data_IF_195769195320
#
_entry.id   IF_195769195320
#
_cell.length_a   1.000
_cell.length_b   1.000
_cell.length_c   1.000
_cell.angle_alpha   90.00
_cell.angle_beta   90.00
_cell.angle_gamma   90.00
#
_symmetry.space_group_name_H-M   'P 1'
#
loop_
_entity.id
_entity.type
_entity.pdbx_description
1 polymer ?
#
# COMPACT_ATOMS: atom_id res chain seq x y z
N UNK A 1 -60.54 55.52 52.11
CA UNK A 1 -60.13 56.11 51.06
C UNK A 1 -58.38 55.91 50.33
N UNK A 2 -58.32 55.20 49.38
CA UNK A 2 -56.99 55.33 49.37
C UNK A 2 -55.63 54.85 49.70
N UNK A 3 -55.60 54.10 48.75
CA UNK A 3 -54.29 53.44 47.69
C UNK A 3 -53.24 52.95 48.32
N UNK A 4 -52.53 52.17 48.04
CA UNK A 4 -51.64 51.39 46.93
C UNK A 4 -50.92 50.62 46.77
N UNK A 5 -51.27 48.43 46.34
CA UNK A 5 -50.29 48.33 45.42
C UNK A 5 -48.88 47.39 45.44
N UNK A 6 -48.95 46.39 45.42
CA UNK A 6 -48.46 45.35 45.12
C UNK A 6 -46.46 45.25 44.39
N UNK A 7 -46.44 44.42 44.41
CA UNK A 7 -46.20 43.16 43.88
C UNK A 7 -46.22 41.65 44.23
N UNK A 8 -46.54 40.22 43.51
CA UNK A 8 -46.94 38.70 43.57
C UNK A 8 -45.32 38.48 43.88
N UNK A 9 -45.07 37.02 43.81
CA UNK A 9 -46.12 36.02 44.16
C UNK A 9 -44.93 34.86 45.27
N UNK A 10 -45.14 34.17 45.88
CA UNK A 10 -45.48 32.45 45.98
C UNK A 10 -44.27 31.98 46.16
N UNK A 11 -43.70 31.14 47.77
CA UNK A 11 -43.84 30.14 47.75
C UNK A 11 -43.99 28.62 46.82
N UNK A 12 -43.28 27.48 47.82
CA UNK A 12 -43.66 27.44 48.92
C UNK A 12 -42.47 26.11 49.39
N UNK A 13 -42.86 25.32 50.84
CA UNK A 13 -41.62 25.29 51.23
C UNK A 13 -41.70 23.37 51.35
N UNK A 14 -40.80 23.05 51.36
CA UNK A 14 -40.50 20.94 51.93
C UNK A 14 -41.59 20.29 53.21
N UNK A 15 -41.98 19.51 52.30
CA UNK A 15 -42.40 18.32 52.91
C UNK A 15 -42.02 16.66 53.07
N UNK A 16 -41.07 15.85 53.89
CA UNK A 16 -40.67 14.54 53.89
C UNK A 16 -41.52 12.91 53.62
N UNK A 17 -41.52 12.10 53.47
CA UNK A 17 -41.52 10.76 53.84
C UNK A 17 -41.12 9.73 53.04
N UNK A 18 -40.52 8.30 53.43
CA UNK A 18 -39.37 7.53 52.84
C UNK A 18 -40.10 6.50 51.86
N UNK A 19 -39.07 5.84 51.28
CA UNK A 19 -40.07 4.70 50.68
C UNK A 19 -39.10 2.80 51.64
N UNK A 20 -40.18 2.59 51.25
CA UNK A 20 -39.80 1.20 51.94
C UNK A 20 -39.61 -0.10 50.50
N UNK A 21 -38.96 -0.96 50.93
CA UNK A 21 -38.12 -2.11 50.05
C UNK A 21 -39.17 -2.69 49.63
N UNK A 22 -39.61 -3.63 48.30
CA UNK A 22 -40.04 -4.60 47.47
C UNK A 22 -39.28 -4.48 46.99
N UNK A 23 -39.12 -6.62 46.98
CA UNK A 23 -38.28 -6.91 45.57
C UNK A 23 -38.89 -7.74 44.48
N UNK A 24 -38.60 -7.66 43.40
CA UNK A 24 -39.23 -8.52 42.17
C UNK A 24 -37.89 -9.08 41.55
N UNK A 25 -38.31 -10.47 41.57
CA UNK A 25 -37.55 -11.00 40.87
C UNK A 25 -37.26 -10.58 39.56
N UNK A 26 -36.27 -10.18 38.37
CA UNK A 26 -36.85 -10.07 36.91
C UNK A 26 -35.42 -10.39 36.66
N UNK A 27 -35.58 -11.90 35.67
CA UNK A 27 -35.00 -13.02 35.32
C UNK A 27 -34.19 -11.94 34.18
N UNK A 28 -32.66 -12.20 34.28
CA UNK A 28 -31.40 -12.36 33.23
C UNK A 28 -31.66 -12.93 31.71
N UNK A 29 -31.35 -11.39 30.84
CA UNK A 29 -31.53 -12.20 29.60
C UNK A 29 -30.46 -13.15 29.39
N UNK A 30 -31.04 -14.34 28.44
CA UNK A 30 -29.78 -15.39 27.74
C UNK A 30 -29.16 -14.61 27.48
N UNK A 31 -27.31 -14.95 27.87
CA UNK A 31 -26.15 -15.02 27.00
C UNK A 31 -26.64 -15.59 25.48
N UNK A 32 -26.19 -14.13 24.45
CA UNK A 32 -26.14 -14.75 22.87
C UNK A 32 -24.87 -15.55 22.85
N UNK A 33 -25.26 -17.07 22.13
CA UNK A 33 -24.06 -17.59 21.90
C UNK A 33 -23.47 -17.08 20.34
N UNK A 34 -21.98 -16.57 20.31
CA UNK A 34 -21.69 -16.15 19.91
C UNK A 34 -21.70 -17.71 18.38
N UNK A 35 -22.64 -16.91 17.46
CA UNK A 35 -22.64 -17.84 16.26
C UNK A 35 -21.09 -17.60 15.23
N UNK A 36 -21.07 -19.15 15.25
CA UNK A 36 -19.41 -19.21 14.45
C UNK A 36 -19.74 -18.36 13.21
N UNK A 37 -19.23 -17.79 12.55
CA UNK A 37 -19.06 -17.06 10.88
C UNK A 37 -19.35 -18.32 9.55
N UNK A 38 -20.44 -18.28 9.21
CA UNK A 38 -20.74 -19.06 8.00
C UNK A 38 -19.41 -18.28 7.16
N UNK A 39 -18.84 -19.68 6.63
CA UNK A 39 -18.02 -19.57 5.47
C UNK A 39 -18.73 -18.58 3.91
N UNK A 40 -18.05 -17.83 3.40
CA UNK A 40 -18.61 -17.07 2.28
C UNK A 40 -18.20 -18.17 1.12
N UNK A 41 -19.36 -18.31 0.59
CA UNK A 41 -19.51 -19.33 -0.69
C UNK A 41 -18.92 -18.53 -1.78
N UNK A 42 -17.80 -18.44 -2.22
CA UNK A 42 -17.05 -18.25 -3.49
C UNK A 42 -18.04 -19.16 -5.14
N UNK A 43 -18.77 -18.03 -5.48
CA UNK A 43 -19.10 -18.89 -6.90
C UNK A 43 -19.17 -18.05 -8.11
N UNK A 44 -18.49 -18.68 -8.99
CA UNK A 44 -18.86 -18.60 -10.43
C UNK A 44 -17.77 -18.95 -11.21
N UNK A 45 -17.28 -19.14 -12.35
CA UNK A 45 -16.38 -19.80 -13.75
C UNK A 45 -15.63 -19.38 -14.20
N UNK A 46 -14.39 -20.17 -14.22
CA UNK A 46 -13.45 -19.77 -15.03
C UNK A 46 -12.06 -20.30 -14.17
N UNK A 47 -10.71 -20.04 -14.42
CA UNK A 47 -9.75 -20.78 -14.05
C UNK A 47 -9.39 -20.66 -12.42
N UNK A 48 -8.90 -22.01 -11.80
CA UNK A 48 -8.53 -21.79 -10.43
C UNK A 48 -6.57 -21.60 -10.47
N UNK A 49 -6.31 -20.55 -10.16
CA UNK A 49 -4.63 -20.57 -10.66
C UNK A 49 -4.11 -20.86 -9.25
N UNK A 50 -2.58 -21.63 -9.04
CA UNK A 50 -1.58 -21.89 -7.74
C UNK A 50 -0.22 -21.32 -7.80
N UNK A 51 0.33 -22.22 -7.67
CA UNK A 51 1.60 -21.74 -7.38
C UNK A 51 2.58 -21.87 -8.75
N UNK A 52 3.19 -21.41 -9.10
CA UNK A 52 4.17 -20.85 -10.66
C UNK A 52 2.90 -20.16 -11.31
N UNK A 53 1.89 -19.57 -10.95
CA UNK A 53 0.91 -19.22 -11.76
C UNK A 53 -0.01 -19.80 -12.91
N UNK A 54 0.14 -21.24 -12.05
CA UNK A 54 -0.13 -22.38 -13.49
C UNK A 54 -1.86 -22.65 -12.67
N UNK A 55 -2.52 -22.98 -13.85
CA UNK A 55 -3.94 -23.32 -13.34
C UNK A 55 -3.97 -24.97 -13.14
N UNK A 56 -5.19 -24.95 -12.37
CA UNK A 56 -5.67 -26.35 -12.36
C UNK A 56 -6.40 -26.99 -13.60
N UNK A 57 -6.07 -27.79 -13.78
CA UNK A 57 -6.34 -28.20 -15.14
C UNK A 57 -6.41 -29.75 -15.39
N UNK A 58 -7.88 -30.00 -16.19
CA UNK A 58 -8.57 -31.65 -16.80
C UNK A 58 -7.40 -32.12 -17.66
N UNK A 59 -6.44 -32.92 -17.13
CA UNK A 59 -5.39 -33.26 -18.12
C UNK A 59 -6.14 -33.60 -19.74
N UNK A 60 -5.61 -33.03 -20.60
CA UNK A 60 -6.10 -33.64 -22.16
C UNK A 60 -7.52 -33.35 -21.91
N UNK A 61 -7.94 -32.35 -21.38
CA UNK A 61 -9.44 -31.81 -21.46
C UNK A 61 -10.44 -33.19 -21.67
N UNK A 62 -9.73 -34.50 -21.08
CA UNK A 62 -10.44 -35.83 -20.76
C UNK A 62 -11.84 -35.70 -19.65
N UNK A 63 -12.86 -36.26 -20.43
CA UNK A 63 -14.57 -36.28 -19.70
C UNK A 63 -14.44 -37.79 -19.27
N UNK A 64 -13.86 -38.56 -19.26
CA UNK A 64 -13.54 -39.97 -18.69
C UNK A 64 -13.67 -39.87 -17.34
N UNK A 65 -14.39 -40.54 -16.29
CA UNK A 65 -14.32 -40.50 -14.60
C UNK A 65 -12.85 -41.11 -14.57
N UNK A 66 -11.94 -40.50 -13.57
CA UNK A 66 -11.12 -40.55 -13.17
C UNK A 66 -9.42 -40.06 -13.85
N UNK A 67 -10.48 -39.65 -14.96
CA UNK A 67 -9.30 -38.27 -15.81
C UNK A 67 -8.71 -37.51 -14.87
N UNK A 68 -7.27 -37.32 -14.79
CA UNK A 68 -6.65 -36.74 -13.73
C UNK A 68 -6.74 -35.20 -13.62
N UNK A 69 -6.54 -34.46 -12.33
CA UNK A 69 -6.55 -32.93 -12.42
C UNK A 69 -5.29 -32.69 -12.06
N UNK A 70 -4.55 -31.82 -12.45
CA UNK A 70 -3.21 -31.77 -12.89
C UNK A 70 -2.98 -29.96 -12.44
N UNK A 71 -1.88 -29.79 -12.62
CA UNK A 71 -1.38 -28.40 -12.82
C UNK A 71 -0.89 -28.36 -14.15
N UNK A 72 -1.03 -27.20 -15.32
CA UNK A 72 -0.78 -26.63 -16.19
C UNK A 72 -0.47 -25.38 -16.73
N UNK A 73 0.65 -25.15 -17.40
CA UNK A 73 0.75 -23.27 -17.86
C UNK A 73 -1.23 -23.20 -18.29
N UNK A 74 -1.77 -21.80 -18.02
CA UNK A 74 -2.42 -21.40 -18.24
C UNK A 74 -3.02 -21.01 -19.22
N UNK A 75 -3.73 -21.89 -20.29
CA UNK A 75 -4.07 -21.86 -21.61
C UNK A 75 -5.38 -21.42 -22.18
N UNK A 76 -6.04 -20.97 -21.07
CA UNK A 76 -7.39 -20.39 -21.64
C UNK A 76 -8.29 -21.42 -22.20
N UNK A 77 -8.16 -22.71 -22.02
CA UNK A 77 -8.73 -23.64 -21.93
C UNK A 77 -9.89 -24.10 -21.54
N UNK A 78 -11.19 -24.71 -22.24
CA UNK A 78 -12.19 -25.20 -20.97
C UNK A 78 -11.91 -26.37 -19.98
N UNK A 79 -10.54 -26.87 -20.40
CA UNK A 79 -10.26 -27.77 -19.33
C UNK A 79 -9.55 -26.99 -18.00
N UNK A 80 -9.34 -25.67 -17.94
CA UNK A 80 -9.26 -24.99 -16.83
C UNK A 80 -10.41 -23.91 -16.45
N UNK A 81 -11.56 -23.95 -16.98
CA UNK A 81 -12.62 -23.33 -16.42
C UNK A 81 -13.53 -24.26 -15.68
N UNK A 82 -13.40 -24.09 -14.41
CA UNK A 82 -13.91 -24.33 -13.24
C UNK A 82 -14.99 -23.40 -12.87
N UNK A 83 -16.45 -24.14 -12.72
CA UNK A 83 -17.03 -23.34 -12.12
C UNK A 83 -17.22 -23.77 -10.52
N UNK A 84 -17.12 -22.78 -9.45
CA UNK A 84 -17.34 -23.37 -7.76
C UNK A 84 -18.82 -23.01 -7.56
N UNK A 85 -19.59 -23.99 -7.37
CA UNK A 85 -21.14 -24.34 -7.14
C UNK A 85 -21.54 -23.73 -5.47
N UNK A 86 -22.55 -23.00 -5.34
CA UNK A 86 -23.30 -23.08 -4.10
C UNK A 86 -23.29 -23.82 -3.19
N UNK A 87 -23.08 -25.25 -3.76
CA UNK A 87 -23.98 -26.56 -3.33
C UNK A 87 -22.05 -27.13 -2.94
N UNK A 88 -21.14 -26.32 -2.90
CA UNK A 88 -19.79 -27.01 -2.03
C UNK A 88 -18.95 -27.80 -2.98
N UNK A 89 -19.22 -27.82 -4.43
CA UNK A 89 -18.65 -28.58 -5.42
C UNK A 89 -17.62 -28.16 -6.33
N UNK A 90 -16.82 -28.18 -7.29
CA UNK A 90 -16.28 -27.49 -8.19
C UNK A 90 -16.18 -27.92 -9.24
N UNK A 91 -16.98 -27.70 -10.15
CA UNK A 91 -16.76 -28.81 -11.28
C UNK A 91 -15.91 -28.11 -12.62
N UNK A 92 -15.73 -29.35 -13.57
CA UNK A 92 -15.37 -28.60 -14.92
C UNK A 92 -15.45 -30.21 -15.76
N UNK A 93 -16.17 -29.39 -17.22
CA UNK A 93 -16.47 -29.90 -18.39
C UNK A 93 -17.61 -31.18 -18.01
N UNK A 94 -18.69 -30.73 -16.72
CA UNK A 94 -19.64 -30.66 -16.56
C UNK A 94 -19.59 -32.56 -15.53
N UNK A 95 -18.32 -32.48 -14.94
CA UNK A 95 -17.83 -33.49 -13.66
C UNK A 95 -17.53 -32.50 -12.24
N UNK A 96 -17.44 -33.38 -11.48
CA UNK A 96 -16.81 -32.99 -9.93
C UNK A 96 -15.40 -33.35 -10.16
N UNK A 97 -15.02 -31.98 -8.59
CA UNK A 97 -13.19 -32.49 -8.73
C UNK A 97 -13.54 -33.34 -7.33
N UNK A 98 -13.04 -34.71 -7.82
CA UNK A 98 -13.14 -35.90 -6.86
C UNK A 98 -11.65 -36.22 -6.07
N UNK A 99 -11.63 -36.33 -4.83
CA UNK A 99 -10.97 -37.12 -3.70
C UNK A 99 -10.69 -38.67 -4.48
N UNK A 100 -9.79 -39.35 -5.05
CA UNK A 100 -9.80 -40.27 -5.64
C UNK A 100 -9.92 -41.47 -4.38
N UNK A 101 -11.60 -42.30 -4.72
CA UNK A 101 -11.49 -43.14 -3.93
C UNK A 101 -12.13 -42.58 -2.79
N UNK A 102 -12.31 -41.46 -2.87
CA UNK A 102 -13.31 -41.49 -1.27
C UNK A 102 -11.70 -41.25 0.21
N UNK A 103 -10.55 -41.18 -0.66
CA UNK A 103 -9.33 -41.45 0.27
C UNK A 103 -9.76 -40.27 1.02
N UNK A 104 -8.72 -40.69 2.64
CA UNK A 104 -8.50 -39.45 3.54
C UNK A 104 -7.23 -39.09 3.82
N UNK A 105 -6.06 -39.48 3.14
CA UNK A 105 -4.87 -40.19 3.97
C UNK A 105 -4.43 -38.37 2.59
N UNK A 106 -3.33 -38.03 3.52
CA UNK A 106 -2.02 -37.38 2.70
C UNK A 106 -1.73 -37.87 1.54
N UNK A 107 -1.53 -36.84 0.30
CA UNK A 107 -0.96 -38.15 -0.94
C UNK A 107 -1.92 -38.37 -1.89
N UNK A 108 -3.25 -38.46 -1.56
CA UNK A 108 -4.69 -38.45 -2.32
C UNK A 108 -4.66 -37.88 -3.16
N UNK A 109 -4.69 -38.87 -4.96
CA UNK A 109 -4.83 -37.91 -6.07
C UNK A 109 -6.39 -37.57 -6.20
N UNK A 110 -6.22 -36.60 -6.99
CA UNK A 110 -6.96 -35.65 -7.76
C UNK A 110 -7.80 -36.04 -8.94
N UNK A 111 -8.90 -36.30 -9.52
CA UNK A 111 -9.75 -36.85 -10.46
C UNK A 111 -11.04 -36.09 -10.67
N UNK A 112 -10.94 -36.09 -11.99
CA UNK A 112 -12.48 -35.93 -12.26
C UNK A 112 -13.30 -37.13 -12.69
N UNK A 113 -14.74 -36.47 -11.92
CA UNK A 113 -15.50 -37.77 -11.95
C UNK A 113 -17.28 -36.96 -12.05
N UNK A 114 -17.83 -37.88 -12.17
CA UNK A 114 -19.06 -37.89 -12.18
C UNK A 114 -20.01 -37.44 -11.09
N UNK A 115 -20.79 -35.62 -11.23
CA UNK A 115 -21.06 -35.24 -9.49
C UNK A 115 -22.23 -36.57 -9.19
N UNK A 116 -21.51 -37.38 -7.82
CA UNK A 116 -22.35 -38.09 -7.09
C UNK A 116 -22.82 -38.19 -5.89
N UNK A 117 -22.63 -36.63 -5.33
CA UNK A 117 -23.14 -36.10 -3.37
C UNK A 117 -21.90 -36.84 -2.76
N UNK A 118 -20.99 -37.28 -2.65
CA UNK A 118 -20.06 -37.66 -2.20
C UNK A 118 -18.93 -36.48 -1.58
N UNK A 119 -18.60 -36.86 0.13
CA UNK A 119 -18.39 -35.86 0.55
C UNK A 119 -16.79 -35.90 -0.12
N UNK A 120 -16.26 -36.41 -0.74
CA UNK A 120 -15.08 -35.99 -1.89
C UNK A 120 -15.01 -35.73 -2.81
N UNK A 121 -16.25 -34.69 -3.23
CA UNK A 121 -16.78 -33.91 -4.07
C UNK A 121 -17.27 -32.70 -3.66
N UNK A 122 -16.70 -32.45 -2.16
CA UNK A 122 -17.15 -31.47 -1.58
C UNK A 122 -16.04 -30.74 -1.19
N UNK A 123 -16.10 -29.51 -1.29
CA UNK A 123 -14.56 -28.64 -1.34
C UNK A 123 -15.53 -27.23 -0.10
N UNK A 124 -14.39 -26.45 0.73
CA UNK A 124 -14.65 -25.07 1.38
C UNK A 124 -13.57 -24.71 0.71
N UNK A 125 -13.75 -23.00 0.33
CA UNK A 125 -12.83 -22.36 -0.19
C UNK A 125 -12.64 -21.41 1.64
N UNK A 126 -11.63 -21.62 2.06
CA UNK A 126 -10.88 -20.64 2.90
C UNK A 126 -10.89 -18.92 2.67
N UNK A 127 -10.60 -18.46 3.46
CA UNK A 127 -10.41 -16.92 3.08
C UNK A 127 -8.77 -16.54 2.82
N UNK A 128 -8.25 -17.44 2.97
CA UNK A 128 -6.73 -17.08 2.87
C UNK A 128 -6.00 -17.95 1.50
N UNK A 129 -6.73 -18.66 0.82
CA UNK A 129 -6.90 -19.09 -0.31
C UNK A 129 -6.83 -21.04 -0.32
N UNK A 130 -6.81 -21.33 0.85
CA UNK A 130 -7.15 -22.62 1.04
C UNK A 130 -8.19 -23.67 0.52
N UNK A 131 -7.97 -24.65 -0.16
CA UNK A 131 -9.64 -25.42 -0.37
C UNK A 131 -9.56 -26.46 0.15
N UNK A 132 -10.08 -26.87 1.34
CA UNK A 132 -10.50 -27.73 1.95
C UNK A 132 -11.60 -28.76 1.80
N UNK A 133 -11.00 -30.14 1.62
CA UNK A 133 -12.10 -31.14 1.23
C UNK A 133 -12.56 -31.87 3.19
N UNK A 134 -13.61 -31.03 3.05
CA UNK A 134 -14.41 -31.70 4.52
C UNK A 134 -14.06 -32.82 4.89
N UNK A 135 -14.44 -33.62 4.44
CA UNK A 135 -14.68 -34.97 4.19
C UNK A 135 -12.99 -35.90 4.98
N UNK A 136 -12.10 -35.09 4.20
CA UNK A 136 -10.50 -36.00 4.54
C UNK A 136 -10.44 -35.02 5.20
N UNK A 137 -10.42 -33.40 5.80
CA UNK A 137 -10.02 -32.64 6.70
C UNK A 137 -8.94 -31.96 5.92
N UNK A 138 -8.65 -32.24 4.74
CA UNK A 138 -7.51 -31.79 3.92
C UNK A 138 -7.66 -31.14 2.96
N UNK A 139 -6.61 -30.50 2.46
CA UNK A 139 -6.16 -29.44 1.31
C UNK A 139 -6.31 -29.24 -0.04
N UNK A 140 -6.52 -29.22 -0.75
CA UNK A 140 -5.58 -29.19 -2.17
C UNK A 140 -4.64 -28.44 -2.47
N UNK A 141 -3.34 -29.48 -2.66
CA UNK A 141 -1.92 -29.19 -2.78
C UNK A 141 -1.40 -29.51 -4.19
N UNK A 142 -0.55 -28.86 -4.47
CA UNK A 142 0.80 -29.28 -5.19
C UNK A 142 1.64 -30.11 -4.78
N UNK A 143 2.05 -31.05 -5.00
CA UNK A 143 2.63 -32.34 -4.12
C UNK A 143 4.54 -31.66 -4.16
N UNK A 144 4.83 -31.16 -3.21
CA UNK A 144 6.47 -30.38 -3.09
C UNK A 144 6.47 -29.21 -3.69
N UNK A 145 5.53 -28.45 -3.91
CA UNK A 145 5.76 -27.28 -4.86
C UNK A 145 5.67 -27.57 -6.41
N UNK A 146 5.74 -28.79 -6.78
CA UNK A 146 6.35 -28.90 -8.40
C UNK A 146 5.49 -28.15 -9.16
N UNK A 147 6.00 -26.94 -10.22
CA UNK A 147 5.51 -26.59 -10.71
C UNK A 147 5.78 -27.31 -12.42
N UNK A 148 6.21 -28.51 -12.48
CA UNK A 148 6.14 -29.08 -13.70
C UNK A 148 4.60 -29.30 -14.57
N UNK A 149 4.32 -28.30 -16.00
CA UNK A 149 3.40 -29.10 -16.14
C UNK A 149 2.93 -30.78 -16.06
N UNK A 150 2.08 -31.30 -16.17
CA UNK A 150 1.44 -32.24 -15.75
C UNK A 150 1.84 -32.95 -14.23
N UNK A 151 1.62 -32.05 -13.44
CA UNK A 151 2.46 -32.11 -11.73
C UNK A 151 0.42 -32.45 -11.36
N UNK A 152 0.46 -33.66 -10.99
CA UNK A 152 -1.16 -34.46 -10.46
C UNK A 152 -1.46 -34.06 -9.23
N UNK A 153 -2.30 -33.31 -8.57
CA UNK A 153 -2.59 -32.46 -7.37
C UNK A 153 -2.98 -33.44 -6.53
N UNK A 154 -3.30 -33.29 -5.27
CA UNK A 154 -3.41 -34.25 -4.57
C UNK A 154 -4.06 -33.85 -3.15
N UNK A 155 -4.79 -34.53 -2.29
CA UNK A 155 -4.83 -33.51 -0.70
C UNK A 155 -3.58 -33.83 -0.09
N UNK A 156 -3.59 -32.83 1.19
CA UNK A 156 -2.86 -32.86 1.78
C UNK A 156 -3.05 -32.47 3.25
N UNK A 157 -2.63 -32.29 4.35
CA UNK A 157 -2.71 -31.26 5.57
C UNK A 157 -2.22 -30.09 5.51
N UNK A 158 -3.04 -29.22 6.04
CA UNK A 158 -2.82 -27.32 5.96
C UNK A 158 -1.41 -27.19 6.02
N UNK A 159 -0.51 -26.52 5.41
CA UNK A 159 0.38 -25.46 5.64
C UNK A 159 0.61 -24.36 5.35
N UNK A 160 1.64 -23.45 5.56
CA UNK A 160 1.68 -22.10 4.83
C UNK A 160 2.09 -21.93 3.73
N UNK A 161 2.56 -23.17 3.18
CA UNK A 161 3.29 -23.19 1.84
C UNK A 161 2.36 -22.94 0.76
N UNK A 162 2.61 -21.56 -0.54
CA UNK A 162 2.41 -21.26 -1.08
C UNK A 162 1.60 -22.30 -2.20
N UNK A 163 1.80 -23.75 -2.54
CA UNK A 163 1.78 -24.81 -2.95
C UNK A 163 0.18 -25.40 -2.90
N UNK A 164 -0.28 -24.50 -1.38
CA UNK A 164 -1.62 -24.98 -1.07
C UNK A 164 -2.57 -24.25 -1.29
N UNK A 165 -2.29 -23.02 -1.81
CA UNK A 165 -2.94 -21.54 -1.69
C UNK A 165 -3.54 -21.34 -3.13
N UNK A 166 -4.89 -21.08 -3.37
CA UNK A 166 -5.45 -21.16 -4.84
C UNK A 166 -6.74 -20.22 -4.98
N UNK A 167 -6.26 -19.43 -5.99
CA UNK A 167 -7.02 -18.95 -6.38
C UNK A 167 -8.33 -19.19 -7.37
N UNK A 168 -9.52 -18.94 -7.07
CA UNK A 168 -10.94 -19.43 -7.20
C UNK A 168 -11.84 -18.28 -8.25
N UNK A 169 -12.42 -19.11 -8.86
CA UNK A 169 -13.51 -18.18 -9.95
C UNK A 169 -14.65 -18.04 -9.68
N UNK A 170 -14.78 -16.74 -9.39
CA UNK A 170 -16.28 -16.15 -8.77
C UNK A 170 -15.91 -15.83 -7.35
N UNK A 171 -14.93 -16.38 -6.43
CA UNK A 171 -14.65 -15.99 -5.34
C UNK A 171 -14.20 -14.39 -5.30
N UNK A 172 -15.28 -13.56 -5.51
CA UNK A 172 -15.18 -11.79 -5.46
C UNK A 172 -16.42 -11.99 -4.00
N UNK A 173 -16.01 -12.57 -2.58
CA UNK A 173 -16.60 -12.17 -1.43
C UNK A 173 -15.23 -11.89 -1.01
N UNK A 174 -14.94 -10.41 -0.46
CA UNK A 174 -14.33 -9.66 0.05
C UNK A 174 -13.29 -10.68 0.93
N UNK A 175 -12.36 -10.64 0.89
CA UNK A 175 -11.34 -11.01 2.42
C UNK A 175 -11.33 -10.03 3.32
N UNK A 176 -11.31 -9.78 4.64
CA UNK A 176 -11.03 -8.54 4.93
C UNK A 176 -9.74 -7.98 4.75
N UNK A 177 -9.58 -7.51 3.86
CA UNK A 177 -8.43 -7.54 3.22
C UNK A 177 -9.16 -7.39 1.63
N UNK A 178 -8.81 -7.98 0.63
CA UNK A 178 -8.83 -7.90 -0.78
C UNK A 178 -9.76 -6.78 -1.46
N UNK A 179 -9.12 -6.03 -2.57
CA UNK A 179 -9.65 -4.96 -3.21
C UNK A 179 -9.66 -5.49 -4.45
N UNK A 180 -11.35 -5.29 -5.26
CA UNK A 180 -11.25 -5.49 -6.80
C UNK A 180 -10.52 -3.85 -7.38
N UNK A 181 -9.75 -4.17 -8.01
CA UNK A 181 -9.40 -3.06 -8.55
C UNK A 181 -10.09 -2.54 -9.37
N UNK A 182 -10.70 -1.17 -9.78
CA UNK A 182 -11.46 -0.43 -10.29
C UNK A 182 -10.64 -0.17 -11.75
N UNK A 183 -9.58 0.04 -11.53
CA UNK A 183 -8.51 0.29 -13.15
C UNK A 183 -7.93 -1.11 -13.57
N UNK A 184 -7.66 -1.17 -14.68
CA UNK A 184 -6.87 -2.07 -15.49
C UNK A 184 -5.50 -1.38 -15.61
N UNK A 185 -4.49 -1.88 -16.13
CA UNK A 185 -3.50 -1.78 -16.85
C UNK A 185 -3.23 -0.41 -17.66
N UNK A 186 -2.49 0.83 -17.06
CA UNK A 186 -2.42 1.62 -17.87
C UNK A 186 -2.52 3.38 -16.86
N UNK A 187 -2.60 4.64 -18.00
CA UNK A 187 -2.59 5.78 -16.65
C UNK A 187 -4.44 6.38 -17.16
N UNK A 188 -4.67 6.73 -16.19
CA UNK A 188 -5.79 7.12 -15.68
C UNK A 188 -5.97 8.60 -15.22
N UNK A 189 -6.99 9.54 -15.18
CA UNK A 189 -7.24 10.74 -14.78
C UNK A 189 -8.41 10.23 -13.64
N UNK A 190 -7.94 9.79 -12.38
CA UNK A 190 -8.76 9.75 -11.03
C UNK A 190 -9.27 10.64 -10.15
N UNK A 191 -10.37 10.68 -9.80
CA UNK A 191 -10.94 11.96 -9.42
C UNK A 191 -11.38 11.41 -8.38
N UNK A 192 -10.38 12.94 -7.38
CA UNK A 192 -10.45 13.18 -5.92
C UNK A 192 -11.07 13.61 -5.38
N UNK A 193 -12.34 13.69 -4.47
CA UNK A 193 -12.99 14.79 -3.52
C UNK A 193 -12.40 15.06 -2.51
N UNK A 194 -12.21 16.42 -2.41
CA UNK A 194 -11.65 16.96 -1.27
C UNK A 194 -12.11 18.45 -1.38
N UNK A 195 -12.81 18.38 0.08
CA UNK A 195 -13.09 20.24 0.42
C UNK A 195 -14.18 20.60 -0.81
N UNK A 196 -15.11 19.79 -1.11
CA UNK A 196 -16.24 20.07 -1.61
C UNK A 196 -15.68 19.99 -2.94
N UNK A 197 -14.74 19.68 -3.68
CA UNK A 197 -14.15 20.17 -4.99
C UNK A 197 -13.32 18.76 -5.73
N UNK A 198 -13.78 18.27 -7.14
CA UNK A 198 -12.93 17.32 -7.31
C UNK A 198 -12.10 17.37 -8.29
N UNK A 199 -10.58 16.48 -7.81
CA UNK A 199 -9.28 17.24 -8.56
C UNK A 199 -8.85 15.62 -9.29
N UNK A 200 -8.23 15.86 -10.48
CA UNK A 200 -8.07 14.76 -11.45
C UNK A 200 -6.50 14.56 -10.93
N UNK A 201 -6.33 13.17 -10.46
CA UNK A 201 -5.38 13.16 -10.23
C UNK A 201 -4.69 11.62 -11.22
N UNK A 202 -3.15 12.24 -11.80
CA UNK A 202 -2.93 11.12 -13.17
C UNK A 202 -2.67 9.67 -12.07
N UNK A 203 -2.90 8.57 -12.34
CA UNK A 203 -2.69 6.88 -11.71
C UNK A 203 -2.00 6.43 -12.76
N UNK A 204 -0.98 6.16 -12.65
CA UNK A 204 -0.03 4.84 -13.62
C UNK A 204 -0.48 3.13 -13.01
N UNK A 205 -0.90 2.88 -13.27
CA UNK A 205 -1.31 1.76 -12.94
C UNK A 205 -0.21 0.13 -14.03
N UNK A 206 0.43 -0.47 -12.92
CA UNK A 206 1.53 -1.08 -13.97
C UNK A 206 0.32 -2.36 -14.37
N UNK A 207 1.00 -3.52 -15.02
CA UNK A 207 0.17 -4.71 -15.78
C UNK A 207 0.41 -5.56 -14.03
N UNK A 208 -0.71 -5.84 -13.78
CA UNK A 208 -0.87 -6.80 -12.42
C UNK A 208 -1.77 -8.17 -12.93
N UNK A 209 -2.05 -9.18 -12.20
CA UNK A 209 -2.67 -10.27 -11.41
C UNK A 209 -4.10 -9.60 -11.34
N UNK A 210 -5.40 -10.60 -11.31
CA UNK A 210 -6.11 -9.71 -10.82
C UNK A 210 -6.65 -10.31 -9.51
N UNK A 211 -7.02 -9.21 -8.54
CA UNK A 211 -7.21 -9.12 -7.19
C UNK A 211 -5.81 -8.91 -6.32
N UNK A 212 -4.29 -8.31 -7.17
CA UNK A 212 -3.20 -7.83 -6.58
C UNK A 212 -3.18 -6.62 -5.96
N UNK A 213 -2.93 -7.01 -4.37
CA UNK A 213 -2.35 -5.53 -3.83
C UNK A 213 -1.40 -4.95 -4.37
N UNK A 214 -0.93 -3.93 -4.93
CA UNK A 214 0.18 -2.96 -5.38
C UNK A 214 1.25 -2.15 -4.09
N UNK A 215 1.60 -2.20 -4.16
CA UNK A 215 2.63 -0.88 -3.54
C UNK A 215 2.32 0.24 -4.15
N UNK A 216 2.04 1.71 -3.44
CA UNK A 216 1.86 2.81 -4.26
C UNK A 216 3.20 3.72 -3.96
N UNK A 217 3.54 4.59 -4.77
CA UNK A 217 4.74 5.66 -4.99
C UNK A 217 3.80 7.01 -5.19
N UNK A 218 3.53 8.19 -4.03
CA UNK A 218 3.17 9.07 -4.43
C UNK A 218 4.17 9.53 -5.53
N UNK A 219 4.35 10.26 -6.41
CA UNK A 219 5.94 11.25 -6.97
C UNK A 219 5.29 12.85 -7.49
N UNK A 220 5.79 13.03 -6.64
CA UNK A 220 5.32 14.98 -6.42
C UNK A 220 6.13 15.91 -7.12
N UNK A 221 5.76 16.59 -8.16
CA UNK A 221 6.42 17.77 -8.76
C UNK A 221 7.25 18.52 -7.99
N UNK A 222 8.09 19.22 -9.04
CA UNK A 222 8.49 20.24 -8.49
C UNK A 222 8.00 21.23 -8.47
N UNK A 223 8.37 22.50 -8.13
CA UNK A 223 7.84 23.96 -8.54
C UNK A 223 7.80 24.41 -9.63
N UNK A 224 6.44 25.18 -9.83
CA UNK A 224 6.01 25.65 -11.14
C UNK A 224 5.55 23.90 -12.17
N UNK A 225 5.34 22.93 -11.84
CA UNK A 225 5.30 21.57 -12.41
C UNK A 225 4.18 21.60 -11.94
N UNK A 226 3.69 20.09 -13.00
CA UNK A 226 2.40 19.65 -12.61
C UNK A 226 2.65 17.67 -12.74
N UNK A 227 1.63 17.06 -12.15
CA UNK A 227 1.59 15.53 -11.93
C UNK A 227 1.97 14.68 -13.31
N UNK A 228 1.52 15.54 -14.44
CA UNK A 228 1.54 14.75 -15.95
C UNK A 228 3.76 15.21 -15.62
N UNK A 229 3.57 16.17 -15.80
CA UNK A 229 5.11 17.03 -16.25
C UNK A 229 6.15 15.69 -15.34
N UNK A 230 5.79 15.67 -14.13
CA UNK A 230 6.38 15.04 -12.97
C UNK A 230 6.78 13.41 -13.53
N UNK A 231 5.60 13.25 -13.85
CA UNK A 231 5.64 11.66 -14.53
C UNK A 231 6.74 11.20 -15.29
N UNK A 232 6.72 12.51 -16.20
CA UNK A 232 7.27 11.86 -17.25
C UNK A 232 8.75 12.85 -17.43
N UNK A 233 8.76 13.69 -16.08
CA UNK A 233 10.35 13.97 -15.45
C UNK A 233 11.16 12.80 -15.23
N UNK A 234 10.44 12.28 -14.03
CA UNK A 234 11.45 11.25 -12.84
C UNK A 234 11.46 10.18 -14.17
N UNK A 235 10.36 9.81 -14.90
CA UNK A 235 10.28 8.43 -15.87
C UNK A 235 10.00 6.93 -15.28
N UNK A 236 9.06 7.69 -14.08
CA UNK A 236 8.90 6.55 -13.09
C UNK A 236 8.03 5.62 -14.00
N UNK A 237 6.80 5.55 -14.62
CA UNK A 237 6.13 4.67 -15.23
C UNK A 237 6.53 3.33 -15.45
N UNK A 238 8.12 3.29 -16.42
CA UNK A 238 8.95 1.70 -17.24
C UNK A 238 8.72 1.18 -15.41
N UNK A 239 9.66 2.06 -14.63
CA UNK A 239 10.31 1.26 -13.34
C UNK A 239 9.03 0.52 -12.70
N UNK A 240 7.82 1.66 -12.93
CA UNK A 240 6.45 0.64 -12.06
C UNK A 240 6.11 -0.43 -12.56
N UNK A 241 6.09 0.00 -13.86
CA UNK A 241 5.77 -1.63 -14.70
C UNK A 241 6.50 -3.10 -14.48
N UNK A 242 8.03 -2.29 -14.70
CA UNK A 242 9.09 -3.69 -14.48
C UNK A 242 9.06 -4.33 -13.20
N UNK A 243 8.48 -3.67 -11.84
CA UNK A 243 8.74 -3.78 -10.52
C UNK A 243 6.95 -3.96 -9.94
N UNK A 244 6.06 -3.90 -10.46
CA UNK A 244 4.52 -4.00 -10.02
C UNK A 244 4.28 -3.13 -8.75
N UNK A 245 4.38 -1.76 -8.99
CA UNK A 245 4.03 -0.82 -8.20
C UNK A 245 2.73 0.51 -8.83
N UNK A 246 2.26 1.16 -8.37
CA UNK A 246 1.07 2.16 -8.52
C UNK A 246 2.42 3.57 -8.66
N UNK A 247 1.95 4.18 -9.38
CA UNK A 247 2.45 5.64 -9.09
C UNK A 247 1.31 6.61 -9.44
N UNK A 248 1.15 7.45 -8.55
CA UNK A 248 -0.06 8.44 -8.00
C UNK A 248 0.84 9.86 -8.80
N UNK A 249 0.64 10.61 -9.21
CA UNK A 249 1.13 11.96 -9.73
C UNK A 249 0.25 12.89 -9.83
N UNK A 250 0.00 13.64 -8.08
CA UNK A 250 -0.98 14.75 -7.97
C UNK A 250 -0.13 15.91 -8.35
N UNK A 251 -1.13 16.98 -8.98
CA UNK A 251 -0.65 18.28 -9.04
C UNK A 251 -1.34 19.13 -7.63
N UNK A 252 -0.52 20.12 -7.17
CA UNK A 252 -0.33 21.25 -5.99
C UNK A 252 -1.71 22.24 -6.55
N UNK A 253 -2.12 22.79 -5.89
CA UNK A 253 -2.95 23.79 -6.29
C UNK A 253 -2.79 25.10 -6.47
N UNK A 254 -1.65 25.35 -6.11
CA UNK A 254 -1.15 27.05 -5.91
C UNK A 254 -0.59 27.24 -7.12
N UNK A 255 -1.38 28.02 -8.27
CA UNK A 255 -0.80 28.72 -9.36
C UNK A 255 0.42 29.23 -9.55
N UNK A 256 1.64 29.06 -10.23
CA UNK A 256 3.16 29.62 -10.05
C UNK A 256 3.74 29.36 -11.19
N UNK A 257 4.14 30.58 -12.15
CA UNK A 257 4.26 30.20 -13.67
C UNK A 257 3.56 29.39 -14.11
N UNK A 258 4.38 28.85 -14.85
CA UNK A 258 3.89 27.31 -15.97
C UNK A 258 2.62 26.96 -15.25
N UNK A 259 2.75 26.94 -13.69
CA UNK A 259 2.24 25.24 -13.73
C UNK A 259 2.00 25.78 -11.99
N UNK A 260 2.43 24.36 -10.75
CA UNK A 260 1.47 24.78 -9.34
C UNK A 260 2.98 25.01 -8.18
N UNK A 261 2.94 25.39 -7.74
CA UNK A 261 3.56 24.62 -6.01
C UNK A 261 2.28 23.78 -5.44
N UNK A 262 3.43 23.48 -4.70
CA UNK A 262 2.63 23.04 -3.37
C UNK A 262 2.52 23.64 -2.03
N UNK A 263 1.11 24.02 -1.62
CA UNK A 263 0.83 24.25 -0.16
C UNK A 263 2.21 23.30 1.26
N UNK A 264 3.04 23.55 0.94
CA UNK A 264 3.66 22.76 1.97
C UNK A 264 4.00 23.76 3.57
N UNK A 265 3.74 22.65 4.66
CA UNK A 265 3.73 23.26 5.79
C UNK A 265 4.63 24.26 5.92
N UNK A 266 4.62 25.75 6.45
CA UNK A 266 5.46 26.14 6.74
C UNK A 266 6.28 27.02 6.03
N UNK A 267 6.28 26.66 4.87
CA UNK A 267 7.04 27.56 3.49
C UNK A 267 5.96 28.70 2.92
N UNK A 268 4.55 27.99 2.21
CA UNK A 268 3.60 28.31 1.41
C UNK A 268 2.68 29.58 2.28
N UNK A 269 2.09 30.21 1.87
CA UNK A 269 1.09 31.08 2.90
C UNK A 269 0.03 29.79 2.84
N UNK A 270 -0.71 30.53 4.13
CA UNK A 270 -2.33 30.32 4.61
C UNK A 270 -3.37 30.38 3.78
N UNK A 271 -4.15 29.30 3.61
CA UNK A 271 -5.12 30.25 3.07
C UNK A 271 -5.57 29.56 1.15
N UNK A 272 -4.83 28.62 1.32
CA UNK A 272 -4.95 27.96 0.09
C UNK A 272 -4.90 25.97 0.51
N UNK A 273 -5.56 25.33 -0.09
CA UNK A 273 -5.79 24.06 -0.13
C UNK A 273 -4.59 23.30 0.64
N UNK A 274 -5.33 22.58 2.13
CA UNK A 274 -4.54 21.78 2.60
C UNK A 274 -3.68 20.71 2.07
N UNK A 275 -2.67 20.63 1.32
CA UNK A 275 -1.83 19.62 0.09
C UNK A 275 -1.25 17.91 1.20
N UNK A 276 -1.40 18.64 2.61
CA UNK A 276 -1.13 17.45 3.31
C UNK A 276 -2.09 16.85 3.47
N UNK A 277 -3.56 17.13 3.88
CA UNK A 277 -4.98 16.75 4.12
C UNK A 277 -4.97 15.79 2.84
N UNK A 278 -5.28 16.44 1.67
CA UNK A 278 -5.33 16.15 0.32
C UNK A 278 -4.61 15.04 -0.10
N UNK A 279 -3.67 14.96 0.27
CA UNK A 279 -2.15 13.44 -0.13
C UNK A 279 -3.11 12.52 0.91
N UNK A 280 -3.40 13.03 2.14
CA UNK A 280 -3.94 11.44 3.39
C UNK A 280 -5.38 11.06 1.62
N UNK A 281 -5.90 11.91 1.37
CA UNK A 281 -7.49 11.84 0.64
C UNK A 281 -6.77 10.77 -0.59
N UNK A 282 -5.91 11.06 -1.50
CA UNK A 282 -5.37 11.11 -2.59
C UNK A 282 -4.86 9.36 -2.10
N UNK A 283 -4.20 8.85 -1.07
CA UNK A 283 -3.84 7.40 -0.99
C UNK A 283 -4.86 6.91 -0.42
N UNK A 284 -5.97 7.13 0.72
CA UNK A 284 -7.12 7.14 1.02
C UNK A 284 -8.40 6.32 -0.58
N UNK A 285 -8.06 7.39 -1.04
CA UNK A 285 -9.21 6.98 -2.50
C UNK A 285 -8.42 5.76 -3.09
N UNK A 286 -7.16 6.24 -3.19
CA UNK A 286 -6.28 4.57 -4.29
C UNK A 286 -6.19 3.56 -3.67
N UNK A 287 -5.97 3.53 -2.51
CA UNK A 287 -6.27 2.65 -1.26
C UNK A 287 -7.43 1.59 -1.79
N UNK A 288 -8.71 2.49 -1.43
CA UNK A 288 -10.16 1.96 -1.84
C UNK A 288 -10.40 1.35 -3.73
N UNK A 289 -9.81 2.07 -4.24
CA UNK A 289 -9.77 2.03 -5.87
C UNK A 289 -9.07 1.12 -6.41
N UNK A 290 -7.75 1.07 -6.28
CA UNK A 290 -7.36 0.85 -7.19
C UNK A 290 -5.66 -0.19 -6.49
N UNK A 291 -6.45 -0.62 -5.33
CA UNK A 291 -5.97 -1.97 -4.70
C UNK A 291 -4.65 -1.40 -4.01
N UNK A 292 -4.10 -0.50 -3.83
CA UNK A 292 -3.57 -0.35 -2.85
C UNK A 292 -2.73 -0.94 -1.61
N UNK A 293 -1.97 -1.63 -1.44
CA UNK A 293 -1.26 -2.01 -0.14
C UNK A 293 -1.02 -1.25 1.03
N UNK A 294 -2.00 -0.68 2.11
CA UNK A 294 -1.75 0.15 2.57
C UNK A 294 -0.39 0.33 3.93
N UNK A 295 0.26 -1.02 3.82
CA UNK A 295 1.45 -0.77 4.12
C UNK A 295 2.44 -1.16 3.55
N UNK A 296 2.21 -0.54 2.26
CA UNK A 296 3.52 -0.28 0.89
C UNK A 296 3.18 0.89 0.33
N UNK A 297 2.89 2.11 1.01
CA UNK A 297 2.63 3.57 0.19
C UNK A 297 4.03 4.22 1.14
N UNK A 298 4.37 4.59 -0.48
CA UNK A 298 5.53 5.26 -0.22
C UNK A 298 5.48 6.49 -0.78
N UNK A 299 6.36 7.70 -0.37
CA UNK A 299 6.32 9.33 -1.23
C UNK A 299 7.82 9.47 -1.91
N UNK A 300 7.77 10.02 -2.92
CA UNK A 300 8.94 10.45 -3.37
C UNK A 300 8.83 12.29 -4.76
N UNK A 301 9.40 12.93 -4.52
CA UNK A 301 9.34 14.40 -5.25
C UNK A 301 10.39 15.22 -5.44
N UNK A 302 10.35 15.47 -6.35
CA UNK A 302 11.97 16.21 -6.81
C UNK A 302 11.43 18.30 -6.47
N UNK A 303 12.27 18.62 -6.23
CA UNK A 303 12.50 20.25 -5.49
C UNK A 303 11.32 20.33 -4.42
N UNK A 304 10.25 21.11 -5.16
CA UNK A 304 9.13 21.47 -4.24
C UNK A 304 8.94 20.36 -4.02
N UNK A 305 8.23 19.51 -4.64
CA UNK A 305 7.95 17.70 -3.98
C UNK A 305 8.78 17.33 -3.44
N UNK A 306 10.14 17.19 -3.10
CA UNK A 306 10.61 16.83 -2.51
C UNK A 306 10.71 17.40 -1.00
N UNK A 307 10.37 18.60 -1.05
CA UNK A 307 9.98 19.26 0.32
C UNK A 307 8.92 18.85 0.90
N UNK A 308 7.59 18.40 -0.01
CA UNK A 308 6.35 18.02 0.43
C UNK A 308 6.28 16.71 1.04
N UNK A 309 7.36 15.69 -0.22
CA UNK A 309 7.14 14.49 0.64
C UNK A 309 8.21 14.64 2.24
N UNK A 310 8.91 14.97 2.23
CA UNK A 310 9.91 15.94 3.51
C UNK A 310 8.77 15.65 4.32
N UNK A 311 8.05 17.12 4.22
CA UNK A 311 6.59 16.77 4.83
C UNK A 311 5.19 16.19 5.30
N UNK A 312 5.41 15.34 4.15
CA UNK A 312 4.62 13.92 4.54
C UNK A 312 5.37 13.15 5.66
N UNK A 313 6.41 12.87 5.33
CA UNK A 313 7.02 11.57 6.32
C UNK A 313 6.79 12.16 7.41
N UNK A 314 6.63 13.61 7.59
CA UNK A 314 6.58 14.00 8.95
C UNK A 314 4.90 14.31 9.51
N UNK A 315 3.94 14.45 8.48
CA UNK A 315 3.16 14.72 9.38
C UNK A 315 1.42 13.40 8.78
N UNK A 316 2.33 12.54 8.21
CA UNK A 316 1.44 10.85 7.83
C UNK A 316 2.81 10.03 7.88
N UNK A 317 3.22 9.48 9.09
CA UNK A 317 3.94 8.95 9.33
C UNK A 317 3.29 7.26 9.67
N UNK A 318 2.10 7.42 9.79
CA UNK A 318 0.44 6.53 9.84
C UNK A 318 0.05 6.17 8.24
N UNK A 319 0.92 6.56 7.69
CA UNK A 319 0.13 6.51 6.38
C UNK A 319 1.40 6.14 5.24
N UNK A 320 2.47 6.38 5.28
CA UNK A 320 3.75 6.77 4.55
C UNK A 320 4.71 5.83 5.03
N UNK A 321 5.33 4.66 4.36
CA UNK A 321 5.79 3.61 5.03
C UNK A 321 7.29 4.29 5.28
N UNK A 322 7.60 4.90 3.68
CA UNK A 322 9.26 4.95 3.41
C UNK A 322 8.86 6.13 2.79
N UNK A 323 10.03 7.18 2.41
CA UNK A 323 10.39 8.27 1.69
C UNK A 323 11.36 8.53 0.83
N UNK A 324 11.57 8.87 -0.36
CA UNK A 324 12.55 9.06 -0.80
C UNK A 324 12.63 11.07 -1.95
N UNK A 325 12.68 11.80 -1.06
CA UNK A 325 13.07 13.03 -1.54
C UNK A 325 14.12 12.84 -2.99
N UNK A 326 13.61 14.15 -3.59
CA UNK A 326 14.94 13.95 -5.08
C UNK A 326 15.34 15.59 -5.28
N UNK A 327 16.17 15.83 -4.79
CA UNK A 327 16.55 17.41 -4.71
C UNK A 327 16.39 18.34 -3.95
N UNK A 328 15.26 17.45 -2.79
CA UNK A 328 14.79 18.35 -1.81
C UNK A 328 14.31 18.12 -0.54
N UNK A 329 15.12 16.96 -0.14
CA UNK A 329 14.79 16.10 1.63
C UNK A 329 15.47 17.85 2.85
N UNK A 330 14.35 17.24 3.31
CA UNK A 330 14.38 18.32 4.89
C UNK A 330 13.67 17.34 5.96
N UNK A 331 13.98 18.47 7.25
CA UNK A 331 13.28 17.34 8.05
C UNK A 331 13.09 18.44 9.18
N UNK A 332 12.08 19.03 8.96
CA UNK A 332 11.49 20.50 9.03
C UNK A 332 10.96 21.86 8.57
N UNK A 333 10.87 22.87 8.98
CA UNK A 333 11.21 23.94 8.34
C UNK A 333 12.45 24.46 9.29
N UNK A 334 13.49 25.62 8.25
CA UNK A 334 14.75 25.91 9.13
C UNK A 334 13.96 26.79 10.51
N UNK A 335 15.23 26.37 11.70
CA UNK A 335 14.88 27.35 12.91
C UNK A 335 14.84 29.13 12.49
N UNK A 336 13.33 29.55 12.78
CA UNK A 336 13.65 30.78 12.96
C UNK A 336 14.36 31.86 13.79
N UNK A 337 15.28 31.16 14.41
CA UNK A 337 16.19 31.96 15.41
C UNK A 337 17.67 31.31 15.08
N UNK A 338 17.76 29.72 13.91
CA UNK A 338 18.67 29.83 13.46
C UNK A 338 18.68 28.96 12.50
N UNK A 339 18.39 29.32 11.08
CA UNK A 339 18.13 28.83 10.30
C UNK A 339 19.05 28.02 9.69
N UNK A 340 20.25 27.54 10.04
CA UNK A 340 21.33 26.78 9.27
C UNK A 340 20.85 25.07 10.41
N UNK A 341 19.83 25.14 11.09
CA UNK A 341 19.18 24.12 11.94
C UNK A 341 17.94 23.78 11.14
N UNK A 342 17.64 22.88 11.39
CA UNK A 342 15.98 22.34 11.32
C UNK A 342 15.42 22.57 12.69
N UNK A 343 14.02 23.47 12.57
CA UNK A 343 13.22 23.72 13.54
C UNK A 343 12.29 22.17 14.60
N UNK A 344 12.64 21.91 15.53
CA UNK A 344 11.65 20.55 16.20
C UNK A 344 10.72 20.37 16.40
N UNK A 345 10.42 21.90 16.34
CA UNK A 345 8.80 22.10 16.27
C UNK A 345 7.52 21.73 14.99
N UNK A 346 8.33 22.03 14.35
CA UNK A 346 8.42 21.81 12.89
C UNK A 346 8.35 19.96 12.13
N UNK A 347 8.43 18.87 12.57
CA UNK A 347 8.84 17.81 12.17
C UNK A 347 8.77 16.88 13.45
N UNK A 348 7.67 15.74 14.18
CA UNK A 348 8.11 15.21 15.03
C UNK A 348 6.95 13.86 14.49
N UNK A 349 7.27 12.64 13.27
CA UNK A 349 6.54 11.65 12.91
C UNK A 349 6.11 11.13 14.10
N UNK A 350 5.22 10.27 14.18
CA UNK A 350 4.39 9.58 15.24
C UNK A 350 5.41 8.06 15.25
N UNK A 351 6.27 7.72 14.25
CA UNK A 351 7.22 6.66 14.24
C UNK A 351 8.73 7.29 13.50
N UNK A 352 9.31 6.27 13.69
CA UNK A 352 10.77 5.74 12.98
C UNK A 352 9.97 5.80 11.32
N UNK A 353 10.70 6.98 10.20
CA UNK A 353 10.27 6.79 8.70
C UNK A 353 11.46 6.78 8.22
N UNK A 354 11.63 5.50 7.69
CA UNK A 354 12.92 5.69 6.69
C UNK A 354 12.98 6.47 5.58
N UNK A 355 14.44 6.92 4.92
CA UNK A 355 14.13 8.05 4.23
C UNK A 355 16.06 7.47 3.31
N UNK A 356 15.26 7.75 2.23
CA UNK A 356 16.24 7.74 0.98
C UNK A 356 16.69 8.85 -0.07
N UNK A 357 17.61 10.34 -0.09
CA UNK A 357 17.72 11.06 -0.76
C UNK A 357 18.67 10.82 -1.53
N UNK A 358 18.64 11.42 -2.86
CA UNK A 358 19.09 11.83 -3.48
C UNK A 358 19.72 13.68 -3.79
N UNK A 359 20.92 14.18 -4.07
CA UNK A 359 21.29 15.68 -4.33
C UNK A 359 22.25 15.66 -5.11
N UNK A 360 22.28 16.66 -5.61
CA UNK A 360 23.81 16.99 -6.84
C UNK A 360 24.12 18.32 -5.68
N UNK A 361 25.60 17.83 -5.90
CA UNK A 361 26.71 19.13 -4.82
C UNK A 361 26.39 20.34 -5.47
N UNK A 362 26.39 20.48 -6.83
CA UNK A 362 26.37 21.59 -7.59
C UNK A 362 25.19 22.35 -7.83
N UNK A 363 23.65 21.68 -7.05
CA UNK A 363 22.58 21.99 -6.94
C UNK A 363 22.83 23.72 -7.07
N UNK A 364 22.50 24.86 -7.43
CA UNK A 364 22.36 26.10 -7.24
C UNK A 364 20.89 26.87 -6.62
N UNK A 365 19.89 25.85 -7.03
CA UNK A 365 18.41 26.31 -6.79
C UNK A 365 18.41 25.53 -5.22
N UNK A 366 18.43 24.63 -4.29
CA UNK A 366 18.47 24.28 -3.64
C UNK A 366 19.66 23.46 -3.17
N UNK A 367 20.51 24.37 -2.54
CA UNK A 367 21.91 24.28 -1.73
C UNK A 367 22.21 23.09 -1.27
N UNK A 368 23.22 22.13 -1.76
CA UNK A 368 23.45 20.88 -0.64
C UNK A 368 24.04 21.44 0.00
N UNK A 369 24.91 22.55 0.46
CA UNK A 369 25.59 22.96 1.35
C UNK A 369 24.98 24.17 2.46
N UNK A 370 23.97 24.13 2.02
CA UNK A 370 22.67 25.35 2.68
C UNK A 370 23.28 26.33 2.05
N UNK A 371 22.74 27.63 3.07
CA UNK A 371 22.82 29.00 2.12
C UNK A 371 21.45 29.27 1.45
N UNK A 372 20.72 28.70 1.44
CA UNK A 372 19.94 28.88 0.28
C UNK A 372 18.57 29.99 0.59
N UNK A 373 17.36 29.97 0.01
CA UNK A 373 16.19 30.51 0.80
C UNK A 373 15.54 30.22 2.10
N UNK A 374 15.63 31.34 3.21
CA UNK A 374 15.70 31.46 4.69
C UNK A 374 14.61 30.81 5.05
N UNK A 375 13.19 30.21 4.06
CA UNK A 375 12.17 30.02 4.80
C UNK A 375 12.35 28.25 4.13
N UNK A 376 13.19 27.44 3.59
CA UNK A 376 12.92 26.76 2.68
C UNK A 376 14.31 25.72 2.82
N UNK A 377 15.46 26.38 2.37
CA UNK A 377 16.48 26.12 1.92
C UNK A 377 17.51 26.04 2.65
N UNK A 378 17.67 26.93 3.62
CA UNK A 378 18.97 27.48 4.27
C UNK A 378 19.89 26.56 5.35
N UNK A 379 19.57 25.73 6.08
CA UNK A 379 19.86 24.54 6.42
C UNK A 379 20.48 23.32 5.25
N UNK A 380 22.10 22.60 5.17
CA UNK A 380 22.57 21.85 4.13
C UNK A 380 21.85 20.41 4.30
N UNK A 381 21.76 19.47 3.17
CA UNK A 381 21.16 18.37 2.74
C UNK A 381 22.10 17.46 4.01
N UNK A 382 23.44 17.45 4.21
CA UNK A 382 23.86 16.28 5.29
C UNK A 382 22.85 16.80 6.52
N UNK A 383 22.76 18.39 6.90
CA UNK A 383 22.33 18.47 8.11
C UNK A 383 20.96 18.09 8.39
N UNK A 384 20.10 18.02 7.06
CA UNK A 384 18.48 17.32 6.90
C UNK A 384 18.48 15.97 7.25
N UNK A 385 19.68 15.49 6.28
CA UNK A 385 20.10 13.51 6.65
C UNK A 385 19.91 13.36 8.12
N UNK A 386 21.37 14.05 8.60
CA UNK A 386 21.46 14.03 10.45
C UNK A 386 20.11 14.35 11.03
N UNK A 387 19.84 14.88 10.89
CA UNK A 387 18.09 15.42 11.87
C UNK A 387 17.20 14.09 11.49
N UNK A 388 16.62 13.63 10.50
CA UNK A 388 16.33 12.17 10.27
C UNK A 388 16.65 10.98 11.24
N UNK A 389 18.19 10.73 11.11
CA UNK A 389 18.52 9.80 11.69
C UNK A 389 18.87 10.13 13.14
N UNK A 390 18.93 11.31 13.64
CA UNK A 390 18.27 11.72 15.08
C UNK A 390 16.34 11.15 15.17
N UNK A 391 15.54 11.29 14.41
CA UNK A 391 14.33 11.40 14.86
C UNK A 391 13.86 9.97 14.79
N UNK A 392 14.88 8.86 14.37
CA UNK A 392 15.00 7.69 13.66
C UNK A 392 15.28 6.86 14.65
N UNK A 393 16.04 7.60 15.30
CA UNK A 393 16.83 7.03 16.74
C UNK A 393 18.09 6.37 16.22
N UNK A 394 18.79 6.53 15.18
CA UNK A 394 19.82 5.63 14.71
C UNK A 394 21.12 5.92 15.73
N UNK A 395 21.98 4.81 15.59
CA UNK A 395 22.68 4.67 16.39
C UNK A 395 24.13 4.36 15.64
N UNK A 396 24.33 4.25 14.45
CA UNK A 396 25.60 4.16 13.71
C UNK A 396 25.81 4.81 12.69
N UNK A 397 26.92 5.17 12.29
CA UNK A 397 26.96 5.98 11.18
C UNK A 397 27.18 7.50 11.42
N UNK A 398 27.34 8.36 10.61
CA UNK A 398 27.53 8.23 9.35
C UNK A 398 28.55 7.40 8.69
N UNK A 399 28.11 5.87 7.45
CA UNK A 399 29.26 5.60 6.87
C UNK A 399 28.88 6.01 5.37
N UNK A 400 30.15 6.62 4.87
CA UNK A 400 30.34 7.07 3.17
C UNK A 400 31.19 5.95 2.66
N UNK A 401 30.31 5.37 1.59
CA UNK A 401 30.41 5.25 0.44
C UNK A 401 30.89 5.38 -1.23
N UNK A 402 31.80 5.08 -1.64
CA UNK A 402 31.94 5.81 -3.32
C UNK A 402 31.53 5.00 -3.74
N UNK A 403 30.27 5.26 -4.61
CA UNK A 403 29.83 3.97 -5.49
C UNK A 403 30.07 3.84 -6.95
N UNK A 404 30.17 5.35 -7.18
CA UNK A 404 31.16 5.37 -9.02
C UNK A 404 31.61 6.23 -8.87
N UNK A 405 32.31 7.20 -9.95
CA UNK A 405 33.27 8.23 -9.98
C UNK A 405 32.58 9.34 -9.31
N UNK A 406 31.37 9.76 -9.30
CA UNK A 406 30.82 11.38 -8.82
C UNK A 406 29.89 10.77 -7.78
N UNK A 407 29.11 9.61 -7.72
CA UNK A 407 28.65 9.20 -6.52
C UNK A 407 29.13 8.48 -5.25
N UNK A 408 28.49 9.40 -4.42
CA UNK A 408 28.99 9.01 -2.91
C UNK A 408 27.60 8.13 -2.01
N UNK A 409 27.28 7.31 -1.49
CA UNK A 409 26.34 6.81 -0.36
C UNK A 409 26.90 7.04 0.62
N UNK A 410 25.78 7.59 1.29
CA UNK A 410 25.97 7.87 2.82
C UNK A 410 24.87 7.21 3.86
N UNK A 411 25.10 7.05 4.51
CA UNK A 411 24.05 6.03 5.58
C UNK A 411 23.88 6.10 7.02
N UNK A 412 23.32 6.15 7.97
CA UNK A 412 22.92 5.90 9.07
C UNK A 412 22.03 4.68 9.19
N UNK A 413 22.43 3.95 10.07
CA UNK A 413 21.75 2.67 10.64
C UNK A 413 21.59 2.42 12.16
N UNK A 414 21.27 1.39 11.93
CA UNK A 414 20.61 1.10 13.88
C UNK A 414 19.44 1.84 14.23
N UNK A 415 18.57 2.13 13.54
CA UNK A 415 17.90 2.90 14.10
C UNK A 415 16.65 2.00 14.14
N UNK A 416 15.49 2.33 15.22
CA UNK A 416 14.30 2.00 15.44
C UNK A 416 13.58 1.54 14.31
N UNK A 417 13.01 0.45 14.14
CA UNK A 417 11.82 0.02 13.09
C UNK A 417 12.66 -0.67 12.21
N UNK A 418 14.13 -0.35 11.90
CA UNK A 418 15.09 -0.68 10.67
C UNK A 418 14.73 0.35 9.75
N UNK A 419 14.35 1.80 10.66
CA UNK A 419 14.23 2.67 9.72
C UNK A 419 15.44 3.42 9.37
N UNK A 420 16.50 2.96 8.43
CA UNK A 420 17.59 3.52 8.47
C UNK A 420 17.88 4.93 7.62
N UNK A 421 18.31 5.83 7.04
CA UNK A 421 18.58 7.03 6.41
C UNK A 421 19.98 6.80 5.78
N UNK A 422 19.72 6.87 4.29
CA UNK A 422 20.51 7.26 3.11
C UNK A 422 20.21 8.31 2.36
N UNK A 423 21.84 8.52 2.05
CA UNK A 423 21.91 10.00 0.88
C UNK A 423 22.78 9.31 -0.19
N UNK A 424 22.50 9.56 -1.43
CA UNK A 424 23.38 9.31 -2.80
C UNK A 424 23.74 11.12 -3.09
N UNK A 425 24.58 11.45 -2.85
CA UNK A 425 25.19 12.69 -3.44
C UNK A 425 25.63 12.55 -4.71
N UNK A 426 25.87 13.35 -5.40
CA UNK A 426 26.47 13.50 -6.92
C UNK A 426 27.40 14.68 -6.82
N UNK A 427 28.58 14.50 -7.31
CA UNK A 427 29.68 15.74 -6.55
C UNK A 427 29.97 16.76 -8.11
N UNK A 428 29.38 16.05 -8.98
CA UNK A 428 29.15 16.86 -10.51
C UNK A 428 27.79 17.18 -10.35
N UNK A 429 27.06 16.99 -9.99
CA UNK A 429 25.72 16.87 -10.29
C UNK A 429 24.63 18.15 -9.98
N UNK A 430 24.08 18.34 -10.89
CA UNK A 430 23.42 20.15 -10.29
C UNK A 430 21.81 19.64 -9.54
N UNK A 431 20.63 20.51 -10.23
CA UNK A 431 19.22 20.48 -9.34
C UNK A 431 18.66 19.64 -10.57
N UNK A 432 18.61 18.05 -10.39
CA UNK A 432 18.35 17.29 -11.47
C UNK A 432 17.91 15.93 -10.70
N UNK A 433 17.06 15.08 -11.49
CA UNK A 433 16.34 13.44 -10.94
C UNK A 433 17.64 12.84 -11.73
N UNK A 434 18.19 12.19 -10.85
CA UNK A 434 19.81 11.11 -11.22
C UNK A 434 18.90 9.78 -12.46
N UNK A 435 19.48 9.97 -13.39
CA UNK A 435 18.75 8.94 -14.56
C UNK A 435 17.41 9.09 -15.23
N UNK A 436 17.07 10.77 -14.43
CA UNK A 436 16.00 10.85 -15.71
C UNK A 436 16.42 11.13 -17.26
N UNK A 437 15.87 10.41 -18.03
CA UNK A 437 15.62 10.63 -19.23
C UNK A 437 15.58 12.45 -20.20
N UNK A 438 15.66 13.18 -19.58
CA UNK A 438 15.37 14.55 -19.52
C UNK A 438 16.15 15.56 -18.94
N UNK A 439 17.03 15.94 -20.14
CA UNK A 439 18.07 16.91 -20.05
C UNK A 439 17.16 18.15 -19.19
N UNK A 440 17.94 19.16 -18.05
CA UNK A 440 17.59 20.51 -17.80
C UNK A 440 18.35 21.73 -18.03
N UNK A 441 18.51 22.09 -19.29
CA UNK A 441 19.32 22.67 -19.73
C UNK A 441 19.31 24.29 -18.19
N UNK A 442 19.79 24.97 -18.11
CA UNK A 442 20.47 25.75 -16.87
C UNK A 442 20.06 24.70 -15.08
N UNK A 443 20.17 23.67 -15.23
CA UNK A 443 19.59 22.95 -13.79
C UNK A 443 21.05 22.17 -13.17
N UNK A 444 22.00 22.41 -14.35
CA UNK A 444 23.00 21.29 -14.01
C UNK A 444 22.96 20.61 -14.53
N UNK A 445 24.26 19.57 -14.53
CA UNK A 445 23.91 18.06 -14.77
C UNK A 445 23.53 16.77 -14.10
N UNK A 446 22.40 16.19 -15.30
CA UNK A 446 22.16 15.06 -14.46
C UNK A 446 22.97 14.16 -14.45
N UNK A 447 23.15 13.12 -13.68
CA UNK A 447 24.42 11.99 -13.64
C UNK A 447 23.02 10.59 -14.04
N UNK A 448 24.11 9.90 -15.01
CA UNK A 448 23.21 8.74 -15.57
C UNK A 448 24.18 7.60 -15.13
N UNK A 449 24.95 7.62 -13.89
CA UNK A 449 25.81 6.58 -13.07
C UNK A 449 24.82 5.75 -11.93
N UNK A 450 24.04 6.57 -11.77
CA UNK A 450 22.71 5.53 -10.86
C UNK A 450 21.45 6.49 -11.33
N UNK A 451 20.51 5.03 -11.16
CA UNK A 451 18.97 5.31 -11.07
C UNK A 451 18.09 5.35 -9.83
N UNK A 452 18.08 6.80 -9.69
CA UNK A 452 16.95 6.90 -8.34
C UNK A 452 15.93 6.25 -8.38
N UNK A 453 15.25 6.04 -9.34
CA UNK A 453 14.01 5.19 -9.13
C UNK A 453 14.52 3.67 -8.83
N UNK A 454 15.18 3.47 -9.42
CA UNK A 454 15.65 1.73 -8.95
C UNK A 454 16.28 1.76 -7.62
N UNK A 455 17.16 2.55 -7.20
CA UNK A 455 17.62 2.74 -5.84
C UNK A 455 16.53 2.88 -4.90
N UNK A 456 15.66 4.04 -4.97
CA UNK A 456 14.78 4.34 -4.31
C UNK A 456 13.78 3.05 -4.04
N UNK A 457 13.35 2.40 -4.89
CA UNK A 457 12.48 1.16 -5.36
C UNK A 457 13.04 -0.56 -4.49
N UNK A 458 14.46 -0.50 -4.74
CA UNK A 458 15.10 -1.09 -3.75
C UNK A 458 14.76 -0.86 -2.20
N UNK A 459 15.10 0.40 -2.37
CA UNK A 459 14.65 1.11 -0.83
C UNK A 459 13.39 0.70 -0.21
N UNK A 460 12.64 0.91 -1.29
CA UNK A 460 10.97 1.01 -0.37
C UNK A 460 10.62 -0.27 -0.44
N UNK A 461 10.85 -1.45 -0.68
CA UNK A 461 11.10 -3.25 -0.67
C UNK A 461 11.33 -3.44 0.74
N UNK A 462 12.48 -3.03 0.61
CA UNK A 462 12.57 -3.64 2.45
C UNK A 462 12.09 -2.77 3.47
N UNK A 463 11.21 -1.71 3.56
CA UNK A 463 10.86 -1.10 4.36
C UNK A 463 8.83 -0.62 4.29
N UNK A 464 8.44 -1.71 4.41
CA UNK A 464 7.22 -1.51 4.33
C UNK A 464 6.63 -1.55 5.94
N UNK A 465 5.49 -0.51 5.98
CA UNK A 465 4.89 -0.18 7.09
C UNK A 465 5.49 -1.49 8.59
N UNK A 466 5.84 -1.28 9.36
CA UNK A 466 6.18 -2.16 10.51
C UNK A 466 4.75 -2.57 11.34
N UNK A 467 4.87 -3.66 11.42
CA UNK A 467 3.38 -4.25 11.31
C UNK A 467 3.08 -3.69 12.94
N UNK A 468 1.45 -3.50 13.55
CA UNK A 468 1.41 -3.15 15.27
C UNK A 468 1.83 -4.14 16.18
N UNK A 469 3.03 -3.84 17.09
CA UNK A 469 3.25 -4.67 17.75
C UNK A 469 2.23 -5.25 18.54
N UNK A 470 1.84 -6.53 18.38
CA UNK A 470 0.34 -7.35 18.88
C UNK A 470 0.68 -7.67 20.66
#
# INVERSE_FOLDING_TARGET
>A
MRAKIFTRKRAAVLAALPLLAGAWLAGAPPEATAATPAAASATGTGPITGVGGKCVDVAAAGTANGTAVQLYDCNGTNAQSWTVGSDSTVKALGKCLDVTGQGTVNGTKLQLWDCNGSGAQQWVAEADGHLKNPQSGRYLDAPGGNTANGTRLQIWDRNTNPWQTWQLPGGGGTPPGGCTPALGSGQYDTPVSFGGTTYQVLVHIPPRAAGARLPMVLNLHGSQGTGAGQLAYSDMAPTADANGFIVAAPTGVVRSGSGYIWNVPYVTPSGTRDDVAFLRQVISTLTASACVDPARVYATGYSGGGRMTSALACMLSDKIAAVAPVAGIRAGRPDPADGTRPDPASCAPGRAVPVIAFHGQQDNTNPYYGGGDSTAWHYSVPVAQQRWATLNGCTTGPTTTQTTTHVQHTVYGGCRDGANVELYSVSNGGHTWPGSPQESAGNGTTTREISANSLMWQFFQQHPMPSAAS
#
